data_IF_676133320748
#
_entry.id   IF_676133320748
#
_cell.length_a   1.000
_cell.length_b   1.000
_cell.length_c   1.000
_cell.angle_alpha   90.00
_cell.angle_beta   90.00
_cell.angle_gamma   90.00
#
_symmetry.space_group_name_H-M   'P 1'
#
loop_
_entity.id
_entity.type
_entity.pdbx_description
1 polymer ?
#
# COMPACT_ATOMS: atom_id res chain seq x y z
N UNK A 1 -3.43 21.62 -1.63
CA UNK A 1 -1.98 20.95 -0.36
C UNK A 1 -2.96 19.99 0.15
N UNK A 2 -3.47 20.15 1.61
CA UNK A 2 -4.08 18.84 2.44
C UNK A 2 -4.15 17.49 2.05
N UNK A 3 -4.95 17.19 0.70
CA UNK A 3 -5.02 16.67 -0.31
C UNK A 3 -3.83 15.69 -0.13
N UNK A 4 -2.75 16.47 -1.28
CA UNK A 4 -1.61 16.09 -1.83
C UNK A 4 -0.88 15.05 -0.49
N UNK A 5 -0.93 15.89 0.52
CA UNK A 5 0.01 15.17 1.72
C UNK A 5 -0.71 14.46 2.51
N UNK A 6 -1.98 14.06 1.84
CA UNK A 6 -2.73 13.11 3.19
C UNK A 6 -2.72 11.65 1.98
N UNK A 7 -2.49 11.72 0.25
CA UNK A 7 -2.03 10.70 -0.38
C UNK A 7 -0.62 10.67 -0.47
N UNK A 8 0.34 11.02 -0.14
CA UNK A 8 1.59 10.91 0.18
C UNK A 8 1.77 10.28 1.32
N UNK A 9 1.61 10.44 2.52
CA UNK A 9 1.38 9.43 3.90
C UNK A 9 0.64 8.45 3.32
N UNK A 10 -0.57 8.37 3.17
CA UNK A 10 -1.02 7.10 3.07
C UNK A 10 -0.30 6.06 1.74
N UNK A 11 -0.36 6.57 1.16
CA UNK A 11 0.94 5.18 0.60
C UNK A 11 2.40 5.11 1.29
N UNK A 12 2.63 6.42 2.00
CA UNK A 12 4.17 5.81 2.89
C UNK A 12 3.91 5.05 3.31
N UNK A 13 2.84 5.06 4.17
CA UNK A 13 1.88 4.19 5.49
C UNK A 13 1.89 2.47 4.89
N UNK A 14 1.33 2.21 3.35
CA UNK A 14 0.91 1.17 2.91
C UNK A 14 2.07 0.53 2.20
N UNK A 15 3.49 1.07 2.27
CA UNK A 15 4.28 0.79 1.71
C UNK A 15 5.33 0.57 2.73
N UNK A 16 4.94 1.19 4.29
CA UNK A 16 5.59 0.64 5.63
C UNK A 16 4.88 -0.62 5.94
N UNK A 17 3.91 -1.09 5.45
CA UNK A 17 3.70 -2.68 5.67
C UNK A 17 4.38 -3.27 5.72
N UNK A 18 4.78 -4.10 4.21
CA UNK A 18 5.64 -5.05 4.10
C UNK A 18 7.28 -4.41 4.35
N UNK A 19 7.75 -3.48 4.89
CA UNK A 19 9.34 -2.95 5.49
C UNK A 19 8.83 -3.38 6.71
N UNK A 20 8.05 -3.17 7.47
CA UNK A 20 7.74 -3.55 8.55
C UNK A 20 7.79 -4.76 8.92
N UNK A 21 7.28 -5.88 7.82
CA UNK A 21 7.19 -7.45 8.22
C UNK A 21 8.55 -7.67 7.53
N UNK A 22 9.38 -7.51 6.74
CA UNK A 22 10.69 -7.81 6.56
C UNK A 22 11.76 -7.36 8.17
N UNK A 23 11.42 -6.61 8.49
CA UNK A 23 12.15 -5.71 9.85
C UNK A 23 11.83 -6.75 10.80
N UNK A 24 10.57 -7.36 10.89
CA UNK A 24 10.26 -8.14 11.97
C UNK A 24 10.83 -9.62 12.03
N UNK A 25 11.92 -9.73 10.45
CA UNK A 25 12.03 -10.88 10.13
C UNK A 25 11.56 -12.19 9.78
N UNK A 26 10.54 -11.98 9.55
CA UNK A 26 9.05 -12.79 8.97
C UNK A 26 10.12 -13.48 7.95
N UNK A 27 9.58 -15.00 7.86
CA UNK A 27 10.25 -15.47 6.44
C UNK A 27 9.03 -15.64 5.58
N UNK A 28 8.03 -14.70 5.55
CA UNK A 28 6.95 -14.82 5.08
C UNK A 28 6.39 -13.28 4.17
N UNK A 29 6.72 -13.00 3.56
CA UNK A 29 6.10 -12.13 2.96
C UNK A 29 5.16 -11.43 2.46
N UNK A 30 4.20 -12.19 3.02
CA UNK A 30 2.73 -11.63 2.69
C UNK A 30 2.21 -10.62 1.47
N UNK A 31 3.27 -11.04 0.69
CA UNK A 31 2.66 -10.51 -0.72
C UNK A 31 0.97 -10.25 -1.48
N UNK A 32 0.86 -11.69 -1.16
CA UNK A 32 -0.80 -11.92 -1.24
C UNK A 32 -1.50 -11.12 -0.83
N UNK A 33 -1.18 -10.39 0.09
CA UNK A 33 -2.25 -9.17 1.74
C UNK A 33 -1.55 -7.96 1.11
N UNK A 34 -0.43 -7.74 1.11
CA UNK A 34 -0.15 -6.23 1.16
C UNK A 34 -0.40 -5.97 -0.32
N UNK A 35 -0.01 -6.36 -1.54
CA UNK A 35 -0.24 -5.98 -3.10
C UNK A 35 -1.84 -5.39 -3.06
N UNK A 36 -2.81 -6.82 -2.94
CA UNK A 36 -4.09 -6.18 -3.10
C UNK A 36 -4.61 -4.89 -2.20
N UNK A 37 -4.20 -4.62 -0.81
CA UNK A 37 -4.20 -3.33 -0.25
C UNK A 37 -3.54 -2.16 -1.31
N UNK A 38 -1.77 -2.11 -1.53
CA UNK A 38 -1.90 -0.84 -2.30
C UNK A 38 -2.98 -0.83 -3.14
N UNK A 39 -2.63 -1.77 -4.57
CA UNK A 39 -4.02 -2.04 -5.55
C UNK A 39 -5.26 -1.04 -5.13
N UNK A 40 -5.96 -1.42 -3.91
CA UNK A 40 -7.21 -0.74 -3.56
C UNK A 40 -7.01 0.67 -3.27
N UNK A 41 -5.65 1.53 -2.71
CA UNK A 41 -5.59 2.44 -2.25
C UNK A 41 -5.53 3.14 -3.19
N UNK A 42 -4.78 2.69 -4.59
CA UNK A 42 -5.03 3.29 -5.75
C UNK A 42 -6.16 3.40 -6.84
N UNK A 43 -7.24 3.09 -6.25
CA UNK A 43 -8.39 2.81 -6.81
C UNK A 43 -9.40 3.96 -7.25
N UNK A 44 -9.51 4.73 -6.00
CA UNK A 44 -10.25 5.78 -6.42
C UNK A 44 -9.63 6.92 -7.08
N UNK A 45 -7.84 6.70 -7.70
CA UNK A 45 -7.35 8.30 -8.39
C UNK A 45 -7.70 7.32 -10.07
N UNK A 46 -7.66 6.25 -10.25
CA UNK A 46 -8.56 5.64 -11.44
C UNK A 46 -9.83 5.73 -11.58
N UNK A 47 -10.69 5.67 -10.60
CA UNK A 47 -11.67 5.62 -10.86
C UNK A 47 -12.60 6.86 -11.55
N UNK A 48 -12.26 8.19 -10.62
CA UNK A 48 -11.79 9.61 -11.32
C UNK A 48 -11.43 9.80 -12.54
N UNK A 49 -11.24 8.82 -13.17
CA UNK A 49 -10.78 9.24 -14.88
C UNK A 49 -11.50 8.49 -15.40
N UNK A 50 -12.47 7.69 -15.64
CA UNK A 50 -13.26 6.56 -16.17
C UNK A 50 -12.78 5.73 -16.98
N UNK A 51 -11.83 5.16 -16.56
CA UNK A 51 -10.98 4.17 -16.84
C UNK A 51 -11.44 3.00 -16.48
N UNK A 52 -11.85 2.07 -17.66
CA UNK A 52 -12.42 0.95 -17.30
C UNK A 52 -10.64 -0.37 -17.56
N UNK A 53 -9.96 -0.36 -16.18
CA UNK A 53 -9.04 -1.29 -16.79
C UNK A 53 -9.33 -2.58 -17.54
N UNK A 54 -8.43 -2.73 -18.31
CA UNK A 54 -8.73 -4.29 -19.02
C UNK A 54 -7.87 -5.26 -17.67
N UNK A 55 -8.23 -6.65 -17.77
CA UNK A 55 -8.06 -7.33 -16.92
C UNK A 55 -6.49 -7.70 -16.95
N UNK A 56 -5.92 -7.49 -18.18
CA UNK A 56 -4.14 -7.06 -18.54
C UNK A 56 -3.31 -5.75 -17.59
N UNK A 57 -4.17 -5.09 -17.61
CA UNK A 57 -3.90 -3.72 -16.81
C UNK A 57 -4.11 -4.13 -15.24
N UNK A 58 -5.00 -5.06 -14.96
CA UNK A 58 -5.33 -5.12 -13.42
C UNK A 58 -4.11 -6.72 -13.07
N UNK A 59 -3.98 -7.22 -14.14
CA UNK A 59 -2.91 -8.10 -13.95
C UNK A 59 -1.85 -7.30 -13.42
N UNK A 60 -1.29 -6.84 -14.48
CA UNK A 60 -0.03 -5.64 -14.05
C UNK A 60 -0.15 -5.31 -13.70
N UNK A 61 -0.65 -4.45 -12.79
CA UNK A 61 -1.02 -3.63 -11.47
C UNK A 61 -0.68 -4.66 -10.23
N UNK A 62 -1.21 -5.89 -9.95
CA UNK A 62 -0.76 -6.94 -8.97
C UNK A 62 1.02 -7.11 -8.80
N UNK A 63 1.02 -7.36 -10.20
CA UNK A 63 2.19 -8.17 -10.48
C UNK A 63 3.52 -6.83 -10.43
N UNK A 64 3.32 -5.60 -10.21
CA UNK A 64 3.82 -4.58 -9.86
C UNK A 64 4.08 -4.11 -8.66
N UNK A 65 2.45 -4.20 -7.75
CA UNK A 65 2.48 -4.21 -6.58
C UNK A 65 3.04 -5.32 -5.63
N UNK A 66 2.97 -6.62 -6.04
CA UNK A 66 3.70 -7.57 -5.70
C UNK A 66 4.96 -7.52 -5.54
N UNK A 67 5.64 -7.29 -6.31
CA UNK A 67 7.21 -6.56 -7.10
C UNK A 67 7.72 -6.53 -6.05
N UNK A 68 7.09 -4.78 -5.69
CA UNK A 68 7.04 -3.74 -4.89
C UNK A 68 7.18 -4.30 -3.05
N UNK A 69 6.05 -4.72 -2.99
CA UNK A 69 5.76 -5.51 -1.50
C UNK A 69 7.29 -6.50 -1.13
N UNK A 70 7.51 -7.36 -2.23
CA UNK A 70 8.67 -8.06 -1.85
C UNK A 70 9.84 -7.44 -1.75
N UNK A 71 9.71 -6.44 -2.73
CA UNK A 71 11.74 -5.18 -2.96
C UNK A 71 11.22 -5.00 -1.21
N UNK A 72 10.52 -4.69 -0.80
CA UNK A 72 10.68 -4.12 0.24
C UNK A 72 10.29 -4.71 1.95
N UNK A 73 9.77 -5.92 1.96
CA UNK A 73 10.10 -7.12 2.60
C UNK A 73 11.50 -7.19 2.82
N UNK A 74 11.76 -7.65 1.82
CA UNK A 74 13.45 -8.50 1.63
C UNK A 74 14.54 -7.45 1.88
N UNK A 75 14.43 -5.81 2.02
CA UNK A 75 15.11 -4.55 1.95
C UNK A 75 14.98 -4.73 3.48
N UNK A 76 13.64 -4.73 4.28
CA UNK A 76 13.33 -4.89 5.95
C UNK A 76 14.46 -6.02 6.36
N UNK A 77 13.89 -7.22 5.80
CA UNK A 77 14.52 -8.37 6.03
C UNK A 77 16.48 -8.33 5.73
N UNK A 78 16.84 -7.64 5.44
CA UNK A 78 18.48 -7.21 5.61
C UNK A 78 19.22 -6.29 6.74
N UNK A 79 18.49 -5.82 7.27
CA UNK A 79 18.64 -5.10 8.95
C UNK A 79 18.17 -6.42 10.02
N UNK A 80 19.01 -5.88 11.11
CA UNK A 80 19.18 -6.91 12.67
C UNK A 80 17.48 -7.21 12.46
N UNK A 81 16.70 -8.10 12.92
CA UNK A 81 15.35 -8.01 13.44
C UNK A 81 14.54 -7.31 14.23
N UNK A 82 14.42 -6.49 14.46
CA UNK A 82 13.21 -5.53 14.97
C UNK A 82 11.73 -6.31 16.20
N UNK A 83 11.77 -5.83 17.19
CA UNK A 83 10.55 -6.17 17.99
C UNK A 83 9.49 -5.38 17.33
N UNK A 84 8.81 -5.73 16.70
CA UNK A 84 7.43 -5.52 15.98
C UNK A 84 6.17 -6.36 16.47
N UNK A 85 5.12 -5.55 16.86
CA UNK A 85 3.88 -6.40 17.26
C UNK A 85 3.12 -6.69 15.70
N UNK A 86 2.89 -8.08 15.87
CA UNK A 86 2.63 -8.92 14.96
C UNK A 86 1.53 -8.49 14.17
N UNK A 87 0.47 -7.49 14.51
CA UNK A 87 -0.36 -6.68 13.78
C UNK A 87 0.00 -5.26 12.97
N UNK A 88 0.96 -4.69 13.31
CA UNK A 88 1.58 -3.44 13.03
C UNK A 88 1.86 -3.51 11.73
N UNK A 89 2.24 -4.55 10.61
CA UNK A 89 2.64 -4.29 9.44
C UNK A 89 1.50 -4.49 8.49
N UNK A 90 0.31 -5.27 9.11
CA UNK A 90 -1.05 -5.12 8.58
C UNK A 90 -1.80 -3.93 8.49
N UNK A 91 -1.78 -3.69 9.60
CA UNK A 91 -2.84 -2.24 10.35
C UNK A 91 -2.07 -1.07 9.92
N UNK A 92 -0.65 -1.07 9.59
CA UNK A 92 0.18 0.37 9.05
C UNK A 92 -0.89 0.33 7.37
N UNK A 93 -0.48 -0.95 6.59
CA UNK A 93 -1.12 -0.91 5.38
C UNK A 93 -2.66 -0.55 5.35
N UNK A 94 -3.16 -1.15 6.01
CA UNK A 94 -4.72 -0.80 6.42
C UNK A 94 -4.84 0.47 6.41
N UNK A 95 -4.07 1.37 7.57
CA UNK A 95 -4.31 2.98 7.66
C UNK A 95 -4.28 3.63 6.43
N UNK A 96 -3.13 3.14 5.93
CA UNK A 96 -2.44 3.99 5.09
C UNK A 96 -3.42 4.20 3.67
N UNK A 97 -4.06 2.96 3.37
CA UNK A 97 -5.18 3.01 2.24
C UNK A 97 -6.34 3.34 2.86
N UNK A 98 -6.76 3.29 4.12
CA UNK A 98 -7.73 4.36 4.73
C UNK A 98 -7.88 5.95 4.51
N UNK A 99 -6.46 6.18 4.69
CA UNK A 99 -5.94 7.63 4.50
C UNK A 99 -5.93 8.01 2.75
N UNK A 100 -5.27 7.06 2.08
CA UNK A 100 -5.05 7.44 0.64
C UNK A 100 -7.20 7.43 0.13
N UNK A 101 -7.72 6.74 0.38
CA UNK A 101 -8.98 6.49 0.40
C UNK A 101 -10.11 8.30 0.72
N UNK A 102 -9.45 8.43 1.87
CA UNK A 102 -10.22 9.64 2.65
C UNK A 102 -9.44 11.03 1.81
N UNK A 103 -8.25 10.75 1.72
CA UNK A 103 -7.88 12.08 0.79
C UNK A 103 -8.40 12.31 -0.76
N UNK A 104 -8.60 10.95 -1.48
CA UNK A 104 -9.73 10.93 -2.94
C UNK A 104 -11.20 11.42 -2.37
N UNK A 105 -11.90 11.17 -1.26
CA UNK A 105 -13.27 11.77 -0.91
C UNK A 105 -12.81 13.08 -0.75
N UNK A 106 -12.18 14.07 -0.16
CA UNK A 106 -12.25 15.26 -0.21
C UNK A 106 -11.69 15.79 -1.49
N UNK A 107 -11.75 14.92 -2.41
CA UNK A 107 -11.54 15.76 -3.96
C UNK A 107 -13.41 15.78 -4.38
N UNK A 108 -14.41 15.16 -4.10
CA UNK A 108 -15.21 15.52 -4.33
C UNK A 108 -15.76 16.48 -3.65
N UNK A 109 -15.97 16.94 -2.01
CA UNK A 109 -16.60 17.44 -1.49
C UNK A 109 -16.03 19.18 -1.74
N UNK A 110 -15.18 18.71 -2.86
CA UNK A 110 -14.76 20.83 -3.01
C UNK A 110 -15.33 20.66 -4.48
N UNK A 111 -15.98 19.77 -5.01
CA UNK A 111 -16.29 19.84 -6.34
C UNK A 111 -17.99 20.20 -6.59
#
# INVERSE_FOLDING_TARGET
>A
MTRLVLLVIGYALMLAGPLLQGLSGSANPNAYIFAPILLAGSIPLVAGRNIQPSARIMAQGILICGAVVLGLWYLGGLAAPMAIAPAAPVGAAIAGALIAAAANLLKFHRA
#
